data_IF_289953736478
#
_entry.id   IF_289953736478
#
_cell.length_a   1.000
_cell.length_b   1.000
_cell.length_c   1.000
_cell.angle_alpha   90.00
_cell.angle_beta   90.00
_cell.angle_gamma   90.00
#
_symmetry.space_group_name_H-M   'P 1'
#
loop_
_entity.id
_entity.type
_entity.pdbx_description
1 polymer ?
#
# COMPACT_ATOMS: atom_id res chain seq x y z
N UNK A 1 8.21 -14.09 -28.39
CA UNK A 1 7.02 -14.63 -27.87
C UNK A 1 7.75 -14.76 -26.30
N UNK A 2 7.99 -14.17 -25.59
CA UNK A 2 9.19 -14.42 -24.12
C UNK A 2 8.51 -15.71 -23.17
N UNK A 3 9.22 -16.07 -22.91
CA UNK A 3 9.22 -17.47 -21.92
C UNK A 3 8.15 -17.20 -20.77
N UNK A 4 7.22 -18.37 -20.94
CA UNK A 4 6.68 -18.95 -19.75
C UNK A 4 7.49 -18.60 -18.42
N UNK A 5 6.87 -18.21 -17.40
CA UNK A 5 7.30 -17.87 -16.37
C UNK A 5 6.05 -18.70 -15.42
N UNK A 6 6.96 -19.73 -15.08
CA UNK A 6 5.99 -21.32 -14.01
C UNK A 6 5.24 -20.77 -12.88
N UNK A 7 4.21 -21.64 -12.85
CA UNK A 7 3.02 -21.78 -11.57
C UNK A 7 4.72 -23.04 -10.68
N UNK A 8 4.71 -22.09 -9.74
CA UNK A 8 5.71 -22.89 -8.65
C UNK A 8 5.73 -21.92 -7.30
N UNK A 9 4.76 -21.28 -6.74
CA UNK A 9 4.81 -20.70 -5.68
C UNK A 9 2.93 -19.95 -5.52
N UNK A 10 2.12 -19.97 -4.76
CA UNK A 10 0.41 -19.16 -4.59
C UNK A 10 0.85 -18.22 -4.37
N UNK A 11 1.45 -17.60 -4.13
CA UNK A 11 2.32 -16.10 -4.34
C UNK A 11 2.75 -15.86 -5.44
N UNK A 12 2.33 -14.85 -6.19
CA UNK A 12 3.21 -14.59 -7.62
C UNK A 12 3.90 -13.53 -7.48
N UNK A 13 5.43 -13.16 -7.50
CA UNK A 13 6.22 -12.20 -7.69
C UNK A 13 5.48 -11.04 -7.72
N UNK A 14 4.36 -10.92 -8.15
CA UNK A 14 3.46 -9.51 -7.90
C UNK A 14 3.29 -9.36 -6.75
N UNK A 15 2.76 -10.13 -6.24
CA UNK A 15 1.66 -10.60 -5.00
C UNK A 15 3.27 -9.57 -3.89
N UNK A 16 3.99 -10.17 -3.78
CA UNK A 16 5.03 -10.41 -2.94
C UNK A 16 5.07 -8.73 -3.09
N UNK A 17 5.39 -8.16 -4.44
CA UNK A 17 6.01 -7.10 -4.46
C UNK A 17 4.82 -6.13 -3.47
N UNK A 18 3.60 -6.58 -4.59
CA UNK A 18 2.50 -5.53 -3.91
C UNK A 18 2.30 -5.42 -2.61
N UNK A 19 2.52 -6.22 -1.23
CA UNK A 19 2.66 -6.71 -0.51
C UNK A 19 3.58 -5.42 -0.04
N UNK A 20 4.94 -5.57 -0.09
CA UNK A 20 6.46 -4.47 0.20
C UNK A 20 5.60 -3.37 0.10
N UNK A 21 5.06 -3.18 -1.19
CA UNK A 21 4.54 -1.33 -1.84
C UNK A 21 3.26 -1.37 -0.48
N UNK A 22 3.15 -1.76 -0.54
CA UNK A 22 2.02 -1.65 0.45
C UNK A 22 2.62 -0.80 2.11
N UNK A 23 3.10 -2.15 2.47
CA UNK A 23 3.34 -1.93 3.99
C UNK A 23 4.42 -0.60 3.82
N UNK A 24 5.38 -0.26 2.56
CA UNK A 24 6.25 0.75 2.63
C UNK A 24 4.79 2.29 2.48
N UNK A 25 4.15 2.08 2.23
CA UNK A 25 3.00 3.41 2.29
C UNK A 25 2.08 3.59 3.76
N UNK A 26 2.02 2.38 4.20
CA UNK A 26 1.22 2.64 5.49
C UNK A 26 2.57 3.16 6.63
N UNK A 27 3.60 2.70 6.17
CA UNK A 27 4.90 3.35 6.80
C UNK A 27 5.38 4.83 6.82
N UNK A 28 5.03 5.36 5.67
CA UNK A 28 4.49 6.73 4.93
C UNK A 28 3.45 7.31 5.56
N UNK A 29 2.28 6.29 5.77
CA UNK A 29 1.22 7.13 6.07
C UNK A 29 0.67 7.67 7.56
N UNK A 30 1.84 7.07 8.11
CA UNK A 30 1.58 6.80 9.56
C UNK A 30 2.52 8.10 9.94
N UNK A 31 4.39 8.12 9.66
CA UNK A 31 5.21 9.04 9.76
C UNK A 31 4.88 10.62 9.05
N UNK A 32 4.43 10.63 8.38
CA UNK A 32 3.63 11.52 7.43
C UNK A 32 2.60 11.94 7.60
N UNK A 33 1.64 12.50 8.52
CA UNK A 33 0.18 12.53 8.33
C UNK A 33 -0.37 13.81 7.41
N UNK A 34 0.70 14.27 7.34
CA UNK A 34 0.29 15.94 6.17
C UNK A 34 0.60 15.78 4.76
N UNK A 35 1.17 14.23 4.95
CA UNK A 35 1.60 14.07 3.20
C UNK A 35 0.44 13.56 2.54
N UNK A 36 -0.06 14.22 1.36
CA UNK A 36 -1.14 13.85 0.33
C UNK A 36 -0.91 12.09 0.32
N UNK A 37 -2.16 11.70 -0.01
CA UNK A 37 -2.28 9.93 -0.29
C UNK A 37 -1.54 9.98 -1.83
N UNK A 38 -1.64 10.64 -2.89
CA UNK A 38 -1.05 10.64 -4.14
C UNK A 38 0.31 10.71 -3.79
N UNK A 39 0.91 11.49 -3.20
CA UNK A 39 1.99 11.57 -2.99
C UNK A 39 2.68 9.63 -2.52
N UNK A 40 1.78 9.55 -1.37
CA UNK A 40 2.20 8.52 -0.48
C UNK A 40 2.19 7.23 -2.07
N UNK A 41 1.37 7.14 -2.92
CA UNK A 41 1.06 6.46 -3.88
C UNK A 41 2.43 5.97 -4.87
N UNK A 42 3.00 7.68 -5.03
CA UNK A 42 3.86 7.55 -6.34
C UNK A 42 4.75 7.15 -5.80
N UNK A 43 5.47 7.24 -4.28
CA UNK A 43 6.49 6.89 -3.40
C UNK A 43 6.82 5.58 -2.99
N UNK A 44 5.95 4.81 -3.41
CA UNK A 44 5.57 3.53 -2.65
C UNK A 44 5.24 2.65 -4.26
N UNK A 45 5.71 2.93 -5.49
CA UNK A 45 5.75 3.05 -6.76
C UNK A 45 4.46 2.72 -7.48
N UNK A 46 3.60 3.44 -7.18
CA UNK A 46 1.99 2.90 -7.72
C UNK A 46 2.38 3.94 -8.54
N UNK A 47 1.38 3.84 -10.07
CA UNK A 47 1.82 5.05 -11.37
C UNK A 47 0.58 5.94 -11.38
N UNK A 48 -0.36 5.49 -10.25
CA UNK A 48 -1.64 6.21 -9.81
C UNK A 48 -2.19 5.75 -8.36
N UNK A 49 -3.20 6.88 -7.75
CA UNK A 49 -3.38 7.04 -6.64
C UNK A 49 -4.94 5.78 -6.67
N UNK A 50 -5.59 6.29 -7.75
CA UNK A 50 -6.98 5.44 -8.16
C UNK A 50 -6.23 3.76 -7.92
N UNK A 51 -5.35 3.36 -8.77
CA UNK A 51 -4.76 1.93 -7.98
C UNK A 51 -4.07 1.53 -7.00
N UNK A 52 -3.64 2.85 -6.76
CA UNK A 52 -3.10 2.29 -5.11
C UNK A 52 -4.15 1.95 -4.04
N UNK A 53 -5.44 3.10 -4.42
CA UNK A 53 -6.44 3.10 -3.79
C UNK A 53 -7.49 1.99 -3.50
N UNK A 54 -7.30 0.93 -4.94
CA UNK A 54 -7.58 -0.02 -4.94
C UNK A 54 -7.34 -1.05 -4.50
N UNK A 55 -5.87 -1.20 -4.45
CA UNK A 55 -4.73 -2.55 -4.18
C UNK A 55 -5.05 -2.43 -2.33
N UNK A 56 -4.72 -0.83 -2.48
CA UNK A 56 -4.50 -0.98 -0.32
C UNK A 56 -6.04 -1.39 0.26
N UNK A 57 -7.13 -0.87 -0.51
CA UNK A 57 -8.57 -1.48 0.29
C UNK A 57 -8.57 -2.65 -0.21
N UNK A 58 -8.20 -3.49 -0.84
CA UNK A 58 -8.10 -4.60 -1.36
C UNK A 58 -7.58 -5.69 -0.03
N UNK A 59 -6.30 -5.10 0.03
CA UNK A 59 -4.99 -5.72 1.17
C UNK A 59 -5.42 -5.55 2.61
N UNK A 60 -6.17 -3.63 2.82
CA UNK A 60 -6.22 -3.53 4.47
C UNK A 60 -7.92 -3.49 4.34
N UNK A 61 -8.57 -3.72 4.00
CA UNK A 61 -10.37 -3.59 3.71
C UNK A 61 -10.80 -2.05 3.95
N UNK A 62 -9.72 -1.24 4.29
CA UNK A 62 -9.87 0.18 3.89
C UNK A 62 -9.59 0.96 3.01
N UNK A 63 -9.47 2.43 3.29
CA UNK A 63 -8.87 3.59 2.06
C UNK A 63 -8.13 4.01 2.64
N UNK A 64 -6.79 4.17 2.19
CA UNK A 64 -5.58 4.79 3.03
C UNK A 64 -5.74 6.08 3.54
N UNK A 65 -6.94 6.70 3.27
CA UNK A 65 -7.27 8.06 4.07
C UNK A 65 -7.97 7.77 4.97
N UNK A 66 -8.70 6.17 5.41
CA UNK A 66 -9.13 5.97 6.76
C UNK A 66 -8.37 5.58 7.53
N UNK A 67 -7.06 4.58 6.67
CA UNK A 67 -6.30 4.60 7.45
C UNK A 67 -5.20 5.12 8.55
N UNK A 68 -5.02 5.79 7.43
CA UNK A 68 -4.06 7.66 8.22
C UNK A 68 -5.40 7.54 9.32
N UNK A 69 -6.43 7.46 9.30
CA UNK A 69 -7.16 8.71 10.13
C UNK A 69 -7.33 7.38 11.44
N UNK A 70 -7.54 6.43 11.29
CA UNK A 70 -7.59 5.37 12.03
C UNK A 70 -6.27 4.98 13.16
N UNK A 71 -4.89 4.90 12.53
CA UNK A 71 -4.02 4.23 12.88
C UNK A 71 -2.84 5.61 13.03
N UNK A 72 -3.52 6.80 12.76
CA UNK A 72 -2.97 8.24 12.99
C UNK A 72 -3.20 9.07 14.45
N UNK A 73 -3.64 7.97 15.13
CA UNK A 73 -4.71 8.50 16.27
C UNK A 73 -3.75 7.60 17.37
N UNK A 74 -2.71 6.74 17.52
CA UNK A 74 -2.02 6.36 18.57
C UNK A 74 -1.02 6.87 18.84
N UNK A 75 -0.94 8.33 19.42
CA UNK A 75 0.14 8.69 20.00
C UNK A 75 -0.93 9.65 21.28
N UNK A 76 -1.81 9.31 21.48
CA UNK A 76 -2.52 9.31 22.60
C UNK A 76 -3.08 8.66 23.64
N UNK A 77 -2.95 7.67 23.85
CA UNK A 77 -2.97 6.24 25.17
C UNK A 77 -2.11 5.41 25.39
N UNK A 78 -1.14 6.20 26.46
CA UNK A 78 -0.49 5.42 27.72
C UNK A 78 0.04 6.47 28.33
#
# INVERSE_FOLDING_TARGET
MSACFKKGTRTTPLAYITKCRILKSKQMLLSHPARPIHQVALSSGYPTASYFNKVFMEMEGITPSDFRKKYGYEGGAS
#
